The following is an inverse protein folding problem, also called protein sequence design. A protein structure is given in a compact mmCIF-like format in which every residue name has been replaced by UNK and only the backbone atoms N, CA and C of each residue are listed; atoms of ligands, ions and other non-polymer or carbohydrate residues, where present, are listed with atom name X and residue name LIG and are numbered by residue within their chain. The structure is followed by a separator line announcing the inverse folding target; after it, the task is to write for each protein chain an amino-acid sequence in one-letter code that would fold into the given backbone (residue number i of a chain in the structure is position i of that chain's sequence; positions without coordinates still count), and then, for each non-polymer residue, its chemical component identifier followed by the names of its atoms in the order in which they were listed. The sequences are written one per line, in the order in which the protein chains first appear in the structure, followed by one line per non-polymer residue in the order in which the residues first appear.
data_IF_765775784929
#
_entry.id   IF_765775784929
#
_cell.length_a   1.000
_cell.length_b   1.000
_cell.length_c   1.000
_cell.angle_alpha   90.00
_cell.angle_beta   90.00
_cell.angle_gamma   90.00
#
_symmetry.space_group_name_H-M   'P 1'
#
loop_
_entity.id
_entity.type
_entity.pdbx_description
1 polymer ?
#
# COMPACT_ATOMS: atom_id res chain seq x y z
N UNK A 1 -39.43 17.27 8.93
CA UNK A 1 -38.28 16.38 9.21
C UNK A 1 -36.98 16.89 9.03
N UNK A 2 -36.16 16.98 10.02
CA UNK A 2 -34.83 17.53 9.35
C UNK A 2 -34.02 16.31 9.22
N UNK A 3 -33.49 16.35 7.62
CA UNK A 3 -33.13 15.50 7.23
C UNK A 3 -31.68 15.55 7.91
N UNK A 4 -31.17 14.56 8.97
CA UNK A 4 -29.48 14.44 9.32
C UNK A 4 -29.11 14.66 8.10
N UNK A 5 -28.23 15.29 7.88
CA UNK A 5 -27.03 15.30 6.56
C UNK A 5 -25.58 14.20 7.63
N UNK A 6 -25.99 12.60 7.66
CA UNK A 6 -24.35 12.05 7.71
C UNK A 6 -23.62 13.01 7.34
N UNK A 7 -22.77 13.57 7.98
CA UNK A 7 -21.22 14.29 7.41
C UNK A 7 -20.36 13.34 6.94
N UNK A 8 -20.13 12.77 5.87
CA UNK A 8 -19.65 12.22 4.92
C UNK A 8 -17.87 13.00 5.33
N UNK A 9 -17.33 12.49 6.24
CA UNK A 9 -16.32 12.95 7.00
C UNK A 9 -15.29 11.46 7.33
N UNK A 10 -13.88 11.36 6.75
CA UNK A 10 -13.72 10.44 7.05
C UNK A 10 -12.87 9.97 8.22
N UNK A 11 -12.76 8.61 8.36
CA UNK A 11 -13.12 8.09 10.27
C UNK A 11 -11.22 8.19 10.59
N UNK A 12 -11.49 8.47 11.73
CA UNK A 12 -10.14 8.30 12.75
C UNK A 12 -9.43 7.20 12.61
N UNK A 13 -8.24 6.54 12.77
CA UNK A 13 -7.70 4.86 12.57
C UNK A 13 -8.73 4.32 13.67
N UNK A 14 -8.63 4.56 14.74
CA UNK A 14 -9.75 3.56 15.37
C UNK A 14 -10.67 3.41 15.16
N UNK A 15 -11.80 4.70 14.52
CA UNK A 15 -13.16 4.04 14.49
C UNK A 15 -12.98 3.40 13.18
N UNK A 16 -12.17 3.28 12.25
CA UNK A 16 -12.12 2.68 10.85
C UNK A 16 -11.97 1.18 11.23
N UNK A 17 -10.92 1.01 12.11
CA UNK A 17 -10.49 -0.04 12.42
C UNK A 17 -11.72 -0.86 13.29
N UNK A 18 -11.96 -0.41 13.98
CA UNK A 18 -13.68 -0.63 14.70
C UNK A 18 -14.80 -1.25 13.76
N UNK A 19 -15.02 -0.03 12.56
CA UNK A 19 -16.19 -0.47 11.27
C UNK A 19 -15.69 -1.59 10.65
N UNK A 20 -14.17 -1.36 9.97
CA UNK A 20 -13.59 -2.09 8.41
C UNK A 20 -12.90 -3.23 8.61
N UNK A 21 -12.22 -3.17 9.88
CA UNK A 21 -11.13 -4.14 10.33
C UNK A 21 -11.50 -6.04 9.82
N UNK A 22 -12.72 -6.31 9.96
CA UNK A 22 -13.90 -7.13 9.48
C UNK A 22 -13.66 -7.79 7.91
N UNK A 23 -13.60 -6.47 7.06
CA UNK A 23 -13.71 -6.51 5.52
C UNK A 23 -12.51 -6.67 5.29
N UNK A 24 -11.05 -5.95 6.03
CA UNK A 24 -10.11 -5.93 5.16
C UNK A 24 -8.64 -7.08 5.65
N UNK A 25 -9.44 -8.16 6.73
CA UNK A 25 -8.78 -9.49 6.63
C UNK A 25 -9.24 -10.40 6.20
N UNK A 26 -7.87 -11.00 5.87
CA UNK A 26 -8.69 -12.45 5.11
C UNK A 26 -8.00 -13.59 5.75
N UNK A 27 -8.41 -14.76 5.82
CA UNK A 27 -7.87 -15.85 6.42
C UNK A 27 -8.29 -16.84 5.33
N UNK A 28 -6.68 -18.10 5.37
CA UNK A 28 -6.71 -19.16 4.43
C UNK A 28 -8.20 -20.20 4.77
N UNK A 29 -9.06 -20.52 3.88
CA UNK A 29 -9.54 -21.15 3.96
C UNK A 29 -9.68 -22.48 4.13
N UNK A 30 -8.41 -23.10 4.09
CA UNK A 30 -7.71 -24.15 4.69
C UNK A 30 -7.29 -24.41 6.05
N UNK A 31 -7.10 -23.29 6.50
CA UNK A 31 -6.09 -22.76 7.48
C UNK A 31 -7.11 -21.19 8.04
N UNK A 32 -8.02 -21.33 9.36
CA UNK A 32 -8.75 -20.32 10.08
C UNK A 32 -7.63 -19.26 10.57
N UNK A 33 -6.04 -20.06 11.02
CA UNK A 33 -5.63 -19.50 11.92
C UNK A 33 -4.89 -18.39 10.77
N UNK A 34 -4.49 -18.76 9.71
CA UNK A 34 -3.62 -18.37 8.85
C UNK A 34 -4.15 -16.89 8.22
N UNK A 35 -3.79 -15.53 8.90
CA UNK A 35 -4.30 -14.71 7.64
C UNK A 35 -3.50 -14.29 6.37
N UNK A 36 -4.11 -14.06 5.68
CA UNK A 36 -3.60 -14.17 4.15
C UNK A 36 -3.62 -13.24 3.46
N UNK A 37 -4.59 -12.18 4.11
CA UNK A 37 -4.14 -10.49 3.70
C UNK A 37 -4.90 -9.75 5.04
N UNK A 38 -4.09 -8.57 5.36
CA UNK A 38 -4.21 -7.75 6.73
C UNK A 38 -4.04 -6.42 6.05
N UNK A 39 -5.00 -5.26 6.84
CA UNK A 39 -4.72 -4.25 7.10
C UNK A 39 -3.24 -3.82 7.32
N UNK A 40 -2.49 -2.84 7.21
CA UNK A 40 -1.30 -2.46 7.97
C UNK A 40 -0.60 -1.11 7.19
N UNK A 41 0.15 -0.44 7.95
CA UNK A 41 0.84 0.68 7.36
C UNK A 41 2.21 0.32 6.35
N UNK A 42 2.30 1.23 5.71
CA UNK A 42 3.60 -0.01 5.22
C UNK A 42 4.35 1.56 4.58
N UNK A 43 5.70 1.56 4.55
CA UNK A 43 6.79 2.45 4.14
C UNK A 43 7.56 1.99 2.90
N UNK A 44 7.80 2.25 1.64
CA UNK A 44 8.03 1.43 0.62
C UNK A 44 9.24 2.59 0.02
N UNK A 45 10.56 2.53 0.30
CA UNK A 45 11.42 3.50 -0.27
C UNK A 45 12.23 2.84 -1.50
N UNK A 46 12.78 3.53 -2.78
CA UNK A 46 13.76 3.46 -3.68
C UNK A 46 14.91 4.45 -3.88
N UNK A 47 15.76 3.73 -3.86
CA UNK A 47 17.35 4.31 -3.85
C UNK A 47 17.94 3.64 -4.81
N UNK A 48 19.00 4.28 -4.83
CA UNK A 48 20.32 4.53 -6.04
C UNK A 48 21.24 3.67 -5.92
N UNK A 49 21.49 3.15 -6.19
CA UNK A 49 23.75 2.43 -5.73
C UNK A 49 23.04 1.72 -4.98
N UNK A 50 22.11 0.65 -4.49
CA UNK A 50 22.27 -0.17 -3.71
C UNK A 50 23.64 -0.87 -3.57
N UNK A 51 24.12 -1.43 -4.63
CA UNK A 51 25.78 -2.36 -4.57
C UNK A 51 26.48 -1.48 -3.93
N UNK A 52 26.74 -0.29 -3.79
CA UNK A 52 28.15 0.25 -3.48
C UNK A 52 27.80 0.32 -1.61
N UNK A 53 29.11 -0.35 -1.66
CA UNK A 53 29.78 -0.14 0.09
C UNK A 53 28.80 0.75 0.84
N UNK A 54 29.40 1.64 0.61
CA UNK A 54 28.46 2.83 1.01
C UNK A 54 27.31 3.14 1.57
N UNK A 55 26.58 2.66 0.73
CA UNK A 55 24.75 2.28 0.46
C UNK A 55 24.46 1.23 1.13
N UNK A 56 25.28 0.08 0.79
CA UNK A 56 25.14 -1.14 2.16
C UNK A 56 25.49 -0.83 3.23
N UNK A 57 26.35 0.02 3.85
CA UNK A 57 26.47 0.42 5.11
C UNK A 57 25.14 1.06 5.75
N UNK A 58 24.85 2.28 4.64
CA UNK A 58 23.06 2.64 5.01
C UNK A 58 22.06 1.66 5.69
N UNK A 59 22.06 0.32 4.29
CA UNK A 59 21.36 0.07 4.71
C UNK A 59 21.35 -0.86 5.63
N UNK A 60 22.41 -1.43 6.05
CA UNK A 60 22.66 -2.18 7.01
C UNK A 60 22.10 -1.22 8.83
N UNK A 61 22.39 -0.39 8.73
CA UNK A 61 21.93 0.69 9.72
C UNK A 61 20.28 1.10 9.54
N UNK A 62 19.66 0.72 8.68
CA UNK A 62 17.96 0.79 8.53
C UNK A 62 17.68 -0.16 8.99
N UNK A 63 18.32 -1.40 8.91
CA UNK A 63 18.14 -2.93 9.20
C UNK A 63 18.39 -3.23 10.87
N UNK A 64 19.30 -2.43 11.76
CA UNK A 64 19.47 -2.26 12.58
C UNK A 64 18.80 -1.22 13.83
N UNK A 65 18.05 -0.17 12.93
CA UNK A 65 17.15 0.86 13.57
C UNK A 65 16.13 -0.26 13.90
N UNK A 66 15.80 -0.11 12.51
CA UNK A 66 14.23 -1.41 12.74
C UNK A 66 14.18 -2.81 13.81
N UNK A 67 15.55 -3.23 14.02
CA UNK A 67 15.63 -4.51 14.76
C UNK A 67 15.99 -4.03 16.49
N UNK A 68 16.38 -2.96 16.85
CA UNK A 68 16.18 -2.01 17.50
C UNK A 68 15.08 -1.46 18.11
N UNK A 69 14.17 -0.91 16.96
CA UNK A 69 12.62 -0.89 17.88
C UNK A 69 11.85 -2.24 17.59
N UNK A 70 12.21 -3.18 17.11
CA UNK A 70 10.81 -3.67 16.46
C UNK A 70 11.18 -5.29 16.93
N UNK A 71 12.40 -5.83 17.21
CA UNK A 71 13.11 -7.30 17.56
C UNK A 71 12.31 -8.40 18.23
N UNK A 72 11.49 -7.50 19.17
CA UNK A 72 10.87 -8.76 20.15
C UNK A 72 9.60 -9.02 19.45
N UNK A 73 8.82 -8.43 18.06
CA UNK A 73 7.94 -8.57 17.60
C UNK A 73 8.15 -9.62 15.73
N UNK A 74 9.67 -9.41 15.65
CA UNK A 74 10.14 -10.46 14.57
C UNK A 74 10.55 -12.31 15.50
N UNK A 75 10.02 -13.03 14.22
CA UNK A 75 9.99 -14.54 14.60
C UNK A 75 10.55 -15.36 13.66
N UNK A 76 10.29 -14.79 11.73
CA UNK A 76 10.64 -15.46 10.78
C UNK A 76 11.86 -15.12 10.35
N UNK A 77 12.69 -15.19 9.43
CA UNK A 77 13.79 -14.88 8.45
C UNK A 77 13.84 -15.56 6.93
N UNK A 78 14.02 -14.48 6.30
CA UNK A 78 14.02 -15.18 4.96
C UNK A 78 15.27 -14.21 4.47
N UNK A 79 16.42 -15.40 3.75
CA UNK A 79 17.85 -14.56 2.92
C UNK A 79 17.78 -14.17 1.53
N UNK A 80 16.69 -14.58 1.12
CA UNK A 80 16.59 -14.33 -0.84
C UNK A 80 17.59 -16.32 -1.31
N UNK A 81 18.04 -16.49 -0.87
CA UNK A 81 18.14 -17.96 -1.30
C UNK A 81 17.20 -19.35 -0.95
N UNK A 82 16.97 -19.37 0.52
CA UNK A 82 16.58 -20.33 1.12
C UNK A 82 15.06 -20.30 1.45
N UNK A 83 14.32 -21.02 1.81
CA UNK A 83 12.22 -20.87 2.25
C UNK A 83 12.61 -19.90 3.53
N UNK A 84 11.31 -19.51 3.73
CA UNK A 84 11.14 -18.30 5.19
C UNK A 84 11.36 -19.90 5.82
N UNK A 85 11.53 -19.00 6.99
CA UNK A 85 12.23 -20.35 8.48
C UNK A 85 12.28 -19.58 9.35
N UNK A 86 12.11 -20.32 10.74
CA UNK A 86 11.93 -19.48 12.52
C UNK A 86 13.71 -18.42 12.55
N UNK A 87 12.95 -17.25 12.64
CA UNK A 87 13.94 -16.18 13.12
C UNK A 87 15.45 -16.93 13.71
N UNK A 88 16.40 -17.02 14.05
CA UNK A 88 17.77 -17.29 14.76
C UNK A 88 18.62 -15.93 14.95
N UNK A 89 19.12 -16.13 16.20
CA UNK A 89 20.47 -15.15 16.10
C UNK A 89 21.25 -15.37 15.25
N UNK A 90 21.57 -16.58 14.42
CA UNK A 90 22.59 -16.47 13.86
C UNK A 90 22.64 -16.33 12.25
N UNK A 91 21.23 -16.56 12.15
CA UNK A 91 20.44 -15.75 11.03
C UNK A 91 20.52 -14.65 10.65
N UNK A 92 19.85 -13.78 11.89
CA UNK A 92 19.56 -12.19 11.66
C UNK A 92 21.57 -11.62 11.83
N UNK A 93 22.46 -12.50 12.32
CA UNK A 93 23.78 -12.18 12.23
C UNK A 93 24.29 -11.99 10.73
N UNK A 94 23.82 -13.63 9.88
CA UNK A 94 24.15 -13.70 8.44
C UNK A 94 23.81 -12.71 7.41
N UNK A 95 22.70 -12.80 7.76
CA UNK A 95 21.51 -11.22 6.83
C UNK A 95 22.21 -10.28 6.98
N UNK A 96 23.25 -9.61 8.14
CA UNK A 96 23.62 -8.45 8.83
C UNK A 96 24.98 -8.43 7.86
N UNK A 97 25.80 -9.16 7.90
CA UNK A 97 26.93 -9.64 7.11
C UNK A 97 27.03 -9.53 5.61
N UNK A 98 25.59 -10.30 5.11
CA UNK A 98 25.35 -10.45 4.18
C UNK A 98 25.80 -9.15 3.25
N UNK A 99 24.30 -8.07 4.09
CA UNK A 99 24.66 -6.65 3.23
C UNK A 99 25.62 -6.28 3.13
N UNK A 100 26.79 -6.26 3.95
CA UNK A 100 28.50 -5.98 3.97
C UNK A 100 28.84 -6.37 2.67
N UNK A 101 29.25 -7.67 2.98
CA UNK A 101 29.99 -8.73 2.12
C UNK A 101 29.89 -9.15 1.16
N UNK A 102 28.48 -8.59 0.37
CA UNK A 102 27.89 -9.15 -1.24
C UNK A 102 28.62 -8.16 -1.87
N UNK A 103 29.46 -8.97 -2.97
CA UNK A 103 29.93 -8.01 -3.97
C UNK A 103 29.27 -6.99 -4.82
N UNK A 104 30.02 -6.40 -4.91
CA UNK A 104 28.81 -5.01 -5.92
C UNK A 104 28.07 -5.97 -6.98
N UNK A 105 28.48 -6.93 -7.51
CA UNK A 105 27.65 -7.36 -8.76
C UNK A 105 26.75 -8.45 -8.07
N UNK A 106 26.80 -8.92 -6.69
CA UNK A 106 26.13 -9.69 -6.29
C UNK A 106 24.86 -8.69 -5.49
N UNK A 107 23.95 -9.63 -5.64
CA UNK A 107 22.14 -9.12 -4.90
C UNK A 107 22.32 -9.16 -3.40
N UNK A 108 21.47 -8.39 -2.47
CA UNK A 108 21.11 -9.06 -1.31
C UNK A 108 19.92 -8.53 -1.26
N UNK A 109 19.21 -9.96 -0.86
CA UNK A 109 17.52 -9.79 -0.65
C UNK A 109 17.47 -10.49 0.77
N UNK A 110 16.69 -9.95 1.34
CA UNK A 110 16.31 -10.77 2.64
C UNK A 110 14.96 -9.87 3.29
N UNK A 111 14.28 -10.94 4.42
CA UNK A 111 13.13 -10.60 4.90
C UNK A 111 13.71 -11.20 6.27
N UNK A 112 13.16 -9.88 7.29
CA UNK A 112 12.93 -10.35 8.98
C UNK A 112 11.27 -9.94 8.94
N UNK A 113 10.42 -11.00 9.61
CA UNK A 113 9.01 -10.42 10.04
C UNK A 113 8.88 -11.56 10.90
N UNK A 114 7.20 -10.80 11.83
CA UNK A 114 6.86 -11.41 12.69
C UNK A 114 5.98 -12.50 12.20
N UNK A 115 6.38 -13.56 10.84
CA UNK A 115 5.86 -14.79 10.31
C UNK A 115 7.03 -15.85 10.02
N UNK A 116 6.47 -17.28 10.22
CA UNK A 116 7.40 -18.10 9.83
C UNK A 116 7.08 -18.79 8.46
N UNK A 117 6.05 -18.97 8.18
CA UNK A 117 5.52 -19.54 6.82
C UNK A 117 5.18 -18.30 5.92
N UNK A 118 5.26 -18.44 4.45
CA UNK A 118 5.54 -18.20 2.99
C UNK A 118 4.02 -17.58 2.48
N UNK A 119 3.15 -18.47 3.10
CA UNK A 119 1.77 -17.91 2.93
C UNK A 119 1.47 -16.93 3.76
N UNK A 120 2.20 -16.31 5.00
CA UNK A 120 1.34 -15.78 5.98
C UNK A 120 1.32 -14.18 5.70
N UNK A 121 0.52 -13.25 5.59
CA UNK A 121 0.86 -12.14 5.41
C UNK A 121 1.18 -11.35 6.80
N UNK A 122 2.25 -10.48 7.14
CA UNK A 122 3.23 -9.98 8.12
C UNK A 122 2.62 -8.88 8.60
N UNK A 123 2.72 -8.81 9.81
CA UNK A 123 2.49 -7.14 10.76
C UNK A 123 3.03 -6.11 11.14
N UNK A 124 4.45 -6.96 11.20
CA UNK A 124 6.10 -6.41 10.88
C UNK A 124 6.89 -7.26 9.72
N UNK A 125 7.34 -6.27 9.06
CA UNK A 125 8.45 -6.82 8.39
C UNK A 125 9.35 -5.89 7.85
N UNK A 126 10.46 -6.40 7.61
CA UNK A 126 11.38 -5.00 6.68
C UNK A 126 11.98 -6.06 5.74
N UNK A 127 11.76 -5.59 4.41
CA UNK A 127 12.30 -6.34 3.24
C UNK A 127 13.05 -5.34 2.44
N UNK A 128 14.16 -5.88 2.06
CA UNK A 128 15.34 -5.10 1.00
C UNK A 128 15.57 -6.19 -0.17
N UNK A 129 15.93 -5.22 -1.44
CA UNK A 129 16.07 -6.00 -2.17
C UNK A 129 17.41 -5.05 -3.22
N UNK A 130 18.59 -5.58 -3.26
CA UNK A 130 19.48 -4.73 -4.55
C UNK A 130 19.50 -4.72 -5.42
N UNK A 131 19.98 -3.95 -6.04
CA UNK A 131 20.52 -4.58 -7.53
C UNK A 131 21.85 -5.07 -7.62
N UNK A 132 22.07 -4.95 -9.15
CA UNK A 132 23.93 -5.61 -9.37
C UNK A 132 24.08 -4.27 -9.57
N UNK A 133 25.34 -3.97 -9.83
CA UNK A 133 26.16 -3.17 -10.02
C UNK A 133 26.26 -2.96 -11.32
N UNK A 134 26.51 -3.76 -12.14
CA UNK A 134 26.09 -4.15 -13.48
C UNK A 134 24.72 -3.13 -14.39
N UNK A 135 24.17 -3.61 -13.47
CA UNK A 135 22.39 -2.85 -14.16
C UNK A 135 22.46 -1.74 -13.54
N UNK A 136 22.82 -1.51 -12.19
CA UNK A 136 23.07 -0.09 -11.88
C UNK A 136 23.84 1.30 -12.89
N UNK A 137 24.55 0.80 -13.25
CA UNK A 137 25.52 1.60 -14.20
C UNK A 137 24.80 1.82 -15.20
N UNK A 138 24.60 0.30 -15.66
CA UNK A 138 23.59 0.17 -17.26
C UNK A 138 22.24 1.03 -17.42
N UNK A 139 21.07 0.87 -16.63
CA UNK A 139 20.26 1.28 -17.08
C UNK A 139 19.42 2.08 -15.74
N UNK A 140 20.10 2.15 -14.64
CA UNK A 140 19.63 3.04 -13.35
C UNK A 140 18.60 2.00 -12.70
N UNK A 141 18.50 0.88 -12.05
CA UNK A 141 17.95 -0.15 -11.79
C UNK A 141 17.92 0.08 -10.10
N UNK A 142 16.80 0.85 -9.83
CA UNK A 142 16.58 1.32 -8.66
C UNK A 142 16.82 -0.41 -7.33
N UNK A 143 17.46 0.18 -6.38
CA UNK A 143 17.16 -1.13 -5.12
C UNK A 143 15.58 -0.53 -4.37
N UNK A 144 15.31 -1.33 -3.76
CA UNK A 144 14.18 -1.18 -2.36
C UNK A 144 14.11 -1.32 -1.00
N UNK A 145 13.46 -0.67 -0.11
CA UNK A 145 13.86 -0.92 1.22
C UNK A 145 12.40 -0.84 1.48
N UNK A 146 11.45 -2.13 2.08
CA UNK A 146 9.90 -2.14 2.53
C UNK A 146 9.81 -2.58 4.17
N UNK A 147 9.41 -1.37 4.32
CA UNK A 147 8.72 -1.95 5.85
C UNK A 147 7.18 -2.14 5.68
N UNK A 148 6.92 -2.83 7.10
CA UNK A 148 5.72 -3.01 7.54
C UNK A 148 5.37 -2.85 9.15
N UNK A 149 3.94 -2.01 9.85
CA UNK A 149 4.20 -2.33 10.62
C UNK A 149 2.48 -2.38 10.81
N UNK A 150 1.78 -2.70 12.35
CA UNK A 150 0.86 -2.78 12.31
C UNK A 150 -0.16 -1.44 12.36
N UNK A 151 -1.25 -1.95 11.56
CA UNK A 151 -2.17 -0.32 11.80
C UNK A 151 -2.74 0.32 12.89
N UNK A 152 -2.54 -0.51 13.90
CA UNK A 152 -2.86 -0.12 15.33
C UNK A 152 -1.75 1.15 15.75
N UNK A 153 -0.35 1.02 15.34
CA UNK A 153 0.63 1.74 15.29
C UNK A 153 -0.24 3.50 15.07
N UNK A 154 -1.37 3.66 13.88
CA UNK A 154 -2.29 4.96 13.75
C UNK A 154 -2.98 5.52 14.44
N UNK A 155 -3.56 4.47 15.94
CA UNK A 155 -4.55 5.26 16.65
C UNK A 155 -4.23 5.88 17.72
N UNK A 156 -2.39 6.75 17.87
CA UNK A 156 -1.96 7.22 18.52
C UNK A 156 -0.84 7.98 17.84
N UNK A 157 -0.18 9.00 18.59
CA UNK A 157 0.82 9.84 18.06
C UNK A 157 2.02 8.92 18.49
N UNK A 158 2.36 8.55 19.61
CA UNK A 158 3.66 7.42 19.90
C UNK A 158 3.42 6.75 18.92
N UNK A 159 2.71 5.64 18.14
CA UNK A 159 3.02 5.05 17.06
C UNK A 159 2.92 5.51 15.94
N UNK A 160 2.42 6.66 15.36
CA UNK A 160 2.68 7.42 14.33
C UNK A 160 3.98 8.36 14.38
N UNK A 161 4.80 8.61 15.38
CA UNK A 161 6.19 8.90 15.72
C UNK A 161 7.25 8.09 15.21
N UNK A 162 6.88 6.63 15.50
CA UNK A 162 7.45 5.50 15.18
C UNK A 162 7.82 5.01 13.63
N UNK A 163 6.67 5.13 13.27
CA UNK A 163 6.53 4.96 11.94
C UNK A 163 7.24 6.29 11.40
N UNK A 164 6.95 7.47 11.29
CA UNK A 164 7.70 8.37 10.73
C UNK A 164 9.30 8.74 11.10
N UNK A 165 9.59 8.58 12.26
CA UNK A 165 11.31 8.15 12.70
C UNK A 165 11.95 7.05 11.88
N UNK A 166 11.24 5.93 11.63
CA UNK A 166 11.50 4.65 10.59
C UNK A 166 11.76 5.80 9.37
N UNK A 167 10.78 6.27 8.96
CA UNK A 167 10.83 6.42 7.39
C UNK A 167 11.84 7.78 7.36
N UNK A 168 11.69 8.62 7.77
CA UNK A 168 13.20 9.04 8.15
C UNK A 168 14.35 9.12 7.90
N UNK A 169 14.57 8.24 9.21
CA UNK A 169 15.92 7.69 9.40
C UNK A 169 16.67 6.65 8.03
N UNK A 170 15.86 6.22 7.32
CA UNK A 170 15.73 5.89 6.32
C UNK A 170 16.24 6.39 4.87
N UNK A 171 15.21 7.71 5.20
CA UNK A 171 15.12 8.33 3.77
C UNK A 171 16.49 9.45 3.98
N UNK A 172 17.13 9.87 5.60
CA UNK A 172 18.07 10.39 5.48
C UNK A 172 19.68 9.41 5.35
N UNK A 173 19.58 7.80 5.56
CA UNK A 173 20.69 6.95 5.34
C UNK A 173 20.97 6.79 4.24
N UNK A 174 19.57 6.56 3.15
CA UNK A 174 19.79 6.33 1.60
C UNK A 174 19.75 7.55 0.57
N UNK A 175 20.64 6.94 -0.30
CA UNK A 175 20.25 7.72 -1.72
C UNK A 175 19.15 7.32 -2.14
N UNK A 176 18.02 8.49 -1.33
CA UNK A 176 16.52 7.77 -2.04
C UNK A 176 16.21 8.73 -3.54
N UNK A 177 15.38 7.72 -4.03
CA UNK A 177 15.14 8.46 -5.17
C UNK A 177 13.21 8.87 -5.34
N UNK A 178 12.63 8.06 -4.50
CA UNK A 178 11.90 8.51 -3.75
C UNK A 178 10.46 7.26 -3.19
N UNK A 179 9.42 7.44 -2.68
CA UNK A 179 8.53 6.16 -2.08
C UNK A 179 7.40 6.85 -2.00
N UNK A 180 6.87 5.96 -1.02
CA UNK A 180 5.15 6.38 -0.47
C UNK A 180 5.55 5.21 1.20
N UNK A 181 4.30 5.94 1.80
CA UNK A 181 3.86 4.76 2.84
C UNK A 181 2.37 5.73 2.70
N UNK A 182 1.62 4.45 3.98
CA UNK A 182 0.24 4.68 4.36
C UNK A 182 -0.31 3.22 4.40
N UNK A 183 -1.25 3.60 4.45
CA UNK A 183 -2.35 1.94 4.47
C UNK A 183 -2.17 1.09 3.12
N UNK A 184 -2.45 -0.20 3.68
CA UNK A 184 -1.86 -1.09 2.53
C UNK A 184 -2.83 -2.58 2.69
N UNK A 185 -3.33 -2.99 1.68
CA UNK A 185 -3.41 -4.50 2.18
C UNK A 185 -1.88 -5.41 1.78
N UNK A 186 -1.40 -5.67 3.19
CA UNK A 186 -0.50 -6.60 3.21
C UNK A 186 -0.82 -8.40 2.55
N UNK A 187 0.01 -8.40 1.87
CA UNK A 187 0.29 -9.87 1.17
C UNK A 187 1.03 -10.99 1.40
N UNK A 188 0.78 -11.86 1.91
CA UNK A 188 1.97 -13.34 2.24
C UNK A 188 3.23 -12.49 0.80
N UNK A 189 4.28 -14.26 0.72
CA UNK A 189 5.05 -13.74 -0.08
C UNK A 189 4.60 -14.43 -1.57
N UNK A 190 3.66 -15.40 -1.06
CA UNK A 190 2.50 -15.78 -2.24
C UNK A 190 1.93 -14.87 -2.94
N UNK A 191 2.16 -13.56 -2.93
CA UNK A 191 1.06 -12.49 -2.97
C UNK A 191 0.01 -12.64 -4.37
N UNK A 192 0.57 -13.53 -5.54
CA UNK A 192 0.69 -13.65 -6.57
C UNK A 192 -1.58 -14.10 -6.67
N UNK A 193 -1.36 -15.00 -5.74
CA UNK A 193 -2.95 -15.39 -5.29
C UNK A 193 -4.16 -14.37 -4.73
N UNK A 194 -3.29 -13.87 -4.55
CA UNK A 194 -3.98 -12.67 -3.62
C UNK A 194 -4.00 -11.64 -4.18
N UNK A 195 -3.98 -11.12 -5.94
CA UNK A 195 -3.79 -9.60 -6.13
C UNK A 195 -5.07 -9.59 -6.14
N UNK A 196 -6.14 -10.69 -6.90
CA UNK A 196 -7.75 -10.01 -7.09
C UNK A 196 -8.02 -9.43 -5.87
N UNK A 197 -7.79 -9.89 -4.68
CA UNK A 197 -8.56 -9.36 -3.70
C UNK A 197 -7.79 -7.95 -3.45
N UNK A 198 -6.63 -7.73 -3.23
CA UNK A 198 -5.94 -6.79 -3.56
C UNK A 198 -6.74 -5.68 -4.31
N UNK A 199 -6.96 -6.07 -5.58
CA UNK A 199 -7.82 -5.42 -6.49
C UNK A 199 -9.22 -5.04 -5.93
N UNK A 200 -10.03 -5.63 -5.34
CA UNK A 200 -11.31 -5.38 -4.75
C UNK A 200 -11.30 -4.84 -3.49
N UNK A 201 -10.19 -4.75 -2.92
CA UNK A 201 -10.31 -3.62 -1.78
C UNK A 201 -9.67 -2.72 -1.89
N UNK A 202 -8.67 -2.21 -2.62
CA UNK A 202 -8.22 -1.00 -3.16
C UNK A 202 -9.44 -0.23 -4.08
N UNK A 203 -10.27 -0.52 -4.47
CA UNK A 203 -11.72 -0.31 -5.68
C UNK A 203 -12.50 0.29 -4.79
N UNK A 204 -12.23 -0.62 -2.85
CA UNK A 204 -13.62 -0.28 -2.12
C UNK A 204 -13.01 0.87 -0.89
N UNK A 205 -11.71 1.01 -0.79
CA UNK A 205 -11.14 1.63 -0.03
C UNK A 205 -10.14 2.58 -0.63
N UNK A 206 -10.08 3.66 -1.09
CA UNK A 206 -9.20 4.36 -2.03
C UNK A 206 -8.11 5.03 -1.33
N UNK A 207 -8.11 4.96 0.08
CA UNK A 207 -6.59 4.93 0.78
C UNK A 207 -5.49 3.81 0.91
N UNK A 208 -6.10 2.73 0.32
CA UNK A 208 -4.98 1.59 0.10
C UNK A 208 -4.29 1.75 -0.74
N UNK A 209 -3.09 1.73 -0.58
CA UNK A 209 -2.00 1.10 -1.74
C UNK A 209 -1.74 0.17 -2.49
N UNK A 210 -1.24 0.04 -3.06
CA UNK A 210 -1.51 -1.12 -4.10
C UNK A 210 0.27 -1.55 -4.34
N UNK A 211 0.47 -2.29 -3.44
CA UNK A 211 2.32 -2.44 -3.02
C UNK A 211 2.71 -4.18 -3.36
N UNK A 212 1.60 -4.58 -3.92
CA UNK A 212 2.13 -6.42 -4.25
C UNK A 212 3.44 -6.54 -5.00
N UNK A 213 3.69 -5.77 -5.34
CA UNK A 213 4.95 -5.90 -6.61
C UNK A 213 5.64 -4.42 -6.74
N UNK A 214 6.27 -4.47 -5.73
CA UNK A 214 7.13 -3.16 -5.23
C UNK A 214 8.26 -2.79 -6.37
N UNK A 215 8.81 -4.10 -6.84
CA UNK A 215 10.13 -4.26 -8.01
C UNK A 215 9.34 -3.22 -9.34
N UNK A 216 8.04 -3.59 -9.71
CA UNK A 216 7.41 -3.06 -10.53
C UNK A 216 7.61 -1.73 -10.77
N UNK A 217 7.41 -1.27 -9.78
CA UNK A 217 7.12 0.24 -9.04
C UNK A 217 8.57 1.15 -9.45
N UNK A 218 9.53 0.26 -8.94
CA UNK A 218 11.04 0.61 -9.28
C UNK A 218 11.32 1.15 -10.37
N UNK A 219 10.61 0.65 -11.43
CA UNK A 219 10.98 0.82 -12.89
C UNK A 219 10.29 2.37 -12.97
N UNK A 220 8.85 2.79 -12.60
CA UNK A 220 8.39 3.89 -13.14
C UNK A 220 9.57 5.55 -12.47
N UNK A 221 10.22 4.76 -11.25
CA UNK A 221 10.55 5.94 -10.04
C UNK A 221 12.11 5.89 -10.64
N UNK A 222 12.50 4.72 -11.64
CA UNK A 222 13.60 5.00 -12.48
C UNK A 222 13.83 6.12 -13.41
N UNK A 223 12.42 6.06 -14.22
CA UNK A 223 12.43 7.36 -15.34
C UNK A 223 11.48 8.18 -14.79
N UNK A 224 11.99 8.67 -13.25
CA UNK A 224 11.19 10.10 -12.27
C UNK A 224 9.89 9.90 -12.69
N UNK A 225 8.88 8.89 -12.52
CA UNK A 225 7.43 8.93 -12.06
C UNK A 225 7.16 8.22 -11.02
N UNK A 226 6.34 8.89 -10.31
CA UNK A 226 5.50 8.22 -9.04
C UNK A 226 4.60 7.82 -9.58
N UNK A 227 3.77 6.58 -8.46
CA UNK A 227 2.77 5.92 -8.83
C UNK A 227 1.49 6.99 -8.40
N UNK A 228 1.53 8.01 -7.21
CA UNK A 228 0.30 8.56 -7.21
C UNK A 228 0.69 9.12 -5.73
N UNK A 229 -0.05 9.88 -5.32
CA UNK A 229 -0.16 10.20 -3.37
C UNK A 229 -1.06 9.44 -2.53
N UNK A 230 -0.15 9.21 -1.62
CA UNK A 230 -0.40 8.58 -0.52
C UNK A 230 -0.02 9.46 0.81
N UNK A 231 -0.40 8.68 2.42
CA UNK A 231 -0.30 9.34 3.47
C UNK A 231 1.39 9.99 3.53
N UNK A 232 2.16 9.40 3.00
CA UNK A 232 3.67 9.65 2.74
C UNK A 232 3.98 9.62 1.38
N UNK A 233 4.59 10.72 0.54
CA UNK A 233 4.71 10.91 -0.18
C UNK A 233 6.34 11.00 -0.32
N UNK A 234 7.31 10.37 -0.74
CA UNK A 234 8.84 11.12 -0.82
C UNK A 234 9.37 11.13 -2.21
N UNK A 235 9.61 12.24 -2.22
CA UNK A 235 10.05 13.00 -3.51
C UNK A 235 11.74 13.24 -3.39
N UNK A 236 12.68 12.36 -4.09
CA UNK A 236 14.16 12.64 -4.16
C UNK A 236 14.39 14.04 -5.33
N UNK A 237 15.33 14.19 -5.14
CA UNK A 237 15.76 15.76 -5.36
C UNK A 237 15.60 16.02 -7.11
N UNK A 238 15.25 14.72 -8.28
CA UNK A 238 15.22 14.88 -9.66
C UNK A 238 13.77 14.63 -9.94
N UNK A 239 12.93 14.15 -8.89
CA UNK A 239 11.22 14.32 -8.65
C UNK A 239 11.10 16.11 -8.48
N UNK A 240 11.59 16.42 -7.48
CA UNK A 240 11.06 17.64 -7.00
C UNK A 240 11.66 19.18 -8.26
N UNK A 241 12.96 19.04 -8.97
CA UNK A 241 13.53 19.74 -10.09
C UNK A 241 11.95 19.68 -10.93
N UNK A 242 10.99 18.86 -11.12
CA UNK A 242 10.43 18.53 -12.18
C UNK A 242 9.19 19.46 -11.82
N UNK A 243 8.74 19.94 -10.22
CA UNK A 243 7.73 20.62 -9.91
C UNK A 243 8.26 21.61 -9.75
N UNK A 244 9.48 22.35 -10.32
CA UNK A 244 10.03 23.69 -9.52
C UNK A 244 10.99 23.51 -8.75
N UNK A 245 10.95 24.16 -7.85
CA UNK A 245 12.21 24.72 -6.18
C UNK A 245 11.06 23.97 -5.42
N UNK A 246 11.89 23.84 -4.26
CA UNK A 246 11.35 23.21 -3.17
C UNK A 246 10.37 23.74 -2.22
N UNK A 247 11.02 25.55 -2.65
CA UNK A 247 10.23 26.63 -2.19
C UNK A 247 8.50 26.86 -2.64
N UNK A 248 8.55 26.34 -4.07
CA UNK A 248 6.93 26.40 -4.69
C UNK A 248 6.27 25.55 -4.36
N UNK A 249 6.49 24.25 -4.13
CA UNK A 249 6.50 23.28 -3.24
C UNK A 249 5.96 23.37 -2.18
N UNK A 250 6.85 24.03 -1.27
CA UNK A 250 6.34 24.25 0.05
C UNK A 250 5.21 25.33 0.36
N UNK A 251 5.29 26.17 -0.25
CA UNK A 251 3.98 27.28 -0.62
C UNK A 251 2.78 26.87 -1.52
N UNK A 252 2.71 26.31 -2.16
CA UNK A 252 1.84 25.45 -2.87
C UNK A 252 1.28 24.81 -1.44
N UNK A 253 1.96 23.55 -0.80
CA UNK A 253 1.18 23.05 0.56
C UNK A 253 1.40 23.19 1.68
N UNK A 254 1.13 24.40 1.85
CA UNK A 254 1.28 25.42 3.01
C UNK A 254 -0.04 25.22 3.53
N UNK A 255 0.15 24.11 4.82
CA UNK A 255 -1.27 23.69 5.41
C UNK A 255 -0.84 23.07 6.51
N UNK A 256 -1.99 23.15 7.63
CA UNK A 256 -1.77 23.38 9.16
C UNK A 256 -1.22 21.66 8.95
N UNK A 257 -2.23 20.59 8.61
CA UNK A 257 -2.27 19.01 8.55
C UNK A 257 -1.08 18.37 7.13
N UNK A 258 -0.49 19.54 6.72
CA UNK A 258 0.54 18.78 5.87
C UNK A 258 2.16 18.93 6.08
N UNK A 259 2.82 18.14 6.42
CA UNK A 259 3.97 18.02 7.24
C UNK A 259 5.01 18.02 5.77
N UNK A 260 6.02 18.65 5.51
CA UNK A 260 6.77 19.03 4.77
C UNK A 260 8.26 18.84 5.48
N UNK A 261 9.27 17.91 4.91
CA UNK A 261 10.64 17.78 5.76
C UNK A 261 11.60 17.33 4.72
N UNK A 262 12.90 18.08 4.87
CA UNK A 262 13.41 17.41 4.28
C UNK A 262 15.07 16.23 5.30
N UNK A 263 15.33 15.04 4.27
CA UNK A 263 16.06 14.79 4.62
C UNK A 263 16.81 13.95 3.62
N UNK A 264 17.60 14.27 3.44
CA UNK A 264 18.99 13.87 2.90
C UNK A 264 18.68 14.58 1.55
N UNK A 265 18.55 13.88 0.31
CA UNK A 265 18.49 14.16 -1.15
C UNK A 265 16.96 14.15 -1.23
N UNK A 266 16.14 13.92 -0.22
CA UNK A 266 14.16 14.27 -0.75
C UNK A 266 13.75 14.83 0.07
N UNK A 267 12.49 15.13 -0.24
CA UNK A 267 11.45 16.00 0.59
C UNK A 267 10.58 15.02 1.09
N UNK A 268 10.14 14.75 2.10
CA UNK A 268 9.28 13.87 2.57
C UNK A 268 7.89 14.30 2.57
N UNK A 269 6.60 14.56 2.23
CA UNK A 269 5.28 15.02 2.53
C UNK A 269 4.35 14.34 3.42
N UNK A 270 3.65 14.66 4.11
CA UNK A 270 2.64 14.12 5.06
C UNK A 270 1.42 14.04 5.10
N UNK A 271 0.40 13.93 4.05
CA UNK A 271 -1.03 14.33 3.95
C UNK A 271 -1.54 13.83 5.25
N UNK A 272 -2.09 15.28 5.86
CA UNK A 272 -2.94 15.10 7.14
C UNK A 272 -2.37 13.97 7.92
N UNK A 273 -2.48 14.29 9.74
CA UNK A 273 -2.12 13.75 10.59
C UNK A 273 -1.94 12.21 10.70
N UNK A 274 -2.62 11.52 9.89
CA UNK A 274 -2.86 9.91 10.29
C UNK A 274 -3.26 9.65 8.85
N UNK A 275 -2.94 8.65 8.50
CA UNK A 275 -3.38 7.62 7.05
C UNK A 275 -5.34 7.35 7.06
N UNK A 276 -5.69 7.89 6.25
CA UNK A 276 -7.21 7.62 6.07
C UNK A 276 -7.64 6.70 5.44
N UNK A 277 -8.47 5.80 5.47
CA UNK A 277 -8.53 4.55 4.53
C UNK A 277 -9.65 4.33 3.51
N UNK A 278 -10.40 5.81 4.02
CA UNK A 278 -11.13 6.20 2.43
C UNK A 278 -12.00 5.21 1.98
N UNK A 279 -13.00 4.19 2.59
CA UNK A 279 -14.13 3.86 2.57
C UNK A 279 -15.18 4.85 1.75
N UNK A 280 -16.51 4.04 0.96
CA UNK A 280 -17.09 5.33 -0.04
C UNK A 280 -18.33 6.03 0.45
N UNK A 281 -18.23 5.40 2.25
CA UNK A 281 -19.29 6.23 3.00
C UNK A 281 -18.34 7.70 4.00
N UNK A 282 -17.44 7.47 3.51
CA UNK A 282 -16.52 8.29 4.42
C UNK A 282 -16.27 9.66 3.75
N UNK A 283 -16.49 9.67 2.56
CA UNK A 283 -16.54 11.36 1.60
C UNK A 283 -15.13 11.24 0.98
N UNK A 284 -14.40 12.16 0.78
CA UNK A 284 -13.26 12.46 -0.09
C UNK A 284 -12.03 12.81 1.01
N UNK A 285 -10.79 11.82 0.64
CA UNK A 285 -9.48 12.25 1.25
C UNK A 285 -8.94 13.36 0.91
N UNK A 286 -9.75 14.52 1.65
CA UNK A 286 -8.87 15.99 1.17
C UNK A 286 -7.50 16.06 1.19
N UNK A 287 -6.71 15.62 2.00
CA UNK A 287 -5.02 15.68 2.43
C UNK A 287 -4.65 15.05 1.19
N UNK A 288 -5.31 13.89 0.61
CA UNK A 288 -4.27 13.58 -0.47
C UNK A 288 -4.66 13.55 -1.41
N UNK A 289 -5.68 14.60 -2.01
CA UNK A 289 -6.25 14.89 -2.79
C UNK A 289 -5.63 16.66 -3.38
N UNK A 290 -5.50 16.94 -1.82
CA UNK A 290 -4.76 18.96 -2.04
C UNK A 290 -3.25 18.73 -2.45
N UNK A 291 -2.64 17.48 -1.69
CA UNK A 291 -1.38 16.96 -2.42
C UNK A 291 -1.32 16.38 -4.07
N UNK A 292 -2.09 15.79 -4.22
CA UNK A 292 -1.80 14.90 -5.78
C UNK A 292 -2.30 16.07 -6.51
N UNK A 293 -2.50 17.55 -6.18
CA UNK A 293 -3.06 19.02 -7.20
C UNK A 293 -1.36 19.66 -7.46
N UNK A 294 -0.62 19.12 -6.90
CA UNK A 294 0.81 19.59 -6.75
C UNK A 294 2.04 18.22 -7.75
N UNK A 295 1.42 17.36 -7.35
CA UNK A 295 2.77 16.37 -7.19
C UNK A 295 1.63 15.36 -8.66
N UNK A 296 0.41 15.30 -8.98
CA UNK A 296 -0.50 15.02 -10.26
C UNK A 296 0.86 14.87 -11.80
N UNK A 297 1.83 16.16 -11.70
CA UNK A 297 2.78 16.48 -13.21
C UNK A 297 3.75 15.12 -13.16
N UNK A 298 4.31 14.39 -12.01
CA UNK A 298 4.70 14.00 -11.96
C UNK A 298 4.62 12.14 -12.04
N UNK A 299 3.03 12.19 -12.55
CA UNK A 299 2.48 10.73 -12.83
C UNK A 299 3.15 10.38 -13.85
N UNK A 300 3.14 8.88 -14.53
CA UNK A 300 3.89 8.21 -15.61
C UNK A 300 2.17 8.46 -16.39
N UNK A 301 2.00 9.03 -17.74
CA UNK A 301 1.18 9.48 -18.73
C UNK A 301 0.47 7.76 -19.17
N UNK A 302 1.21 7.05 -19.38
CA UNK A 302 1.06 5.73 -19.97
C UNK A 302 1.44 4.86 -18.52
N UNK A 303 0.29 4.34 -18.22
CA UNK A 303 0.71 3.48 -16.44
C UNK A 303 -0.05 2.27 -17.74
N UNK A 304 1.19 0.62 -17.21
CA UNK A 304 0.97 -0.26 -17.84
C UNK A 304 -0.45 -1.10 -16.43
N UNK A 305 -0.23 -2.52 -16.82
CA UNK A 305 -0.70 -3.52 -15.65
C UNK A 305 -0.18 -3.22 -14.06
N UNK A 306 -0.81 -2.88 -13.41
CA UNK A 306 -0.04 -2.96 -11.92
C UNK A 306 0.48 -4.50 -11.52
N UNK A 307 -0.47 -5.28 -11.62
CA UNK A 307 -0.90 -7.39 -11.85
C UNK A 307 0.12 -7.58 -12.78
N UNK A 308 0.75 -8.76 -12.75
CA UNK A 308 0.06 -9.43 -13.30
C UNK A 308 -0.57 -10.23 -14.49
N UNK A 309 -0.37 -10.97 -15.60
CA UNK A 309 -1.84 -11.52 -15.95
C UNK A 309 -1.93 -12.82 -15.23
N UNK A 310 -3.62 -13.25 -15.06
CA UNK A 310 -4.09 -14.49 -14.86
C UNK A 310 -5.23 -14.14 -15.33
N UNK A 311 -5.39 -15.54 -15.58
CA UNK A 311 -6.70 -15.90 -17.29
C UNK A 311 -7.64 -15.68 -15.86
N UNK A 312 -9.15 -15.60 -16.31
CA UNK A 312 -10.10 -15.57 -15.92
C UNK A 312 -10.98 -15.00 -14.25
N UNK A 313 -9.78 -13.83 -13.87
CA UNK A 313 -9.54 -13.43 -12.55
C UNK A 313 -9.72 -11.85 -12.99
N UNK A 314 -10.20 -11.23 -12.11
CA UNK A 314 -10.37 -9.76 -11.99
C UNK A 314 -9.23 -9.34 -11.27
N UNK A 315 -8.35 -8.13 -11.54
CA UNK A 315 -7.49 -7.96 -10.81
C UNK A 315 -7.16 -6.62 -12.04
N UNK A 316 -6.29 -5.82 -11.42
CA UNK A 316 -5.47 -4.45 -12.27
C UNK A 316 -5.43 -4.92 -13.75
N UNK A 317 -6.29 -4.68 -14.25
CA UNK A 317 -5.85 -4.08 -15.85
C UNK A 317 -5.20 -2.58 -16.14
N UNK A 318 -5.05 -2.64 -17.26
CA UNK A 318 -4.05 -1.21 -17.83
C UNK A 318 -5.29 0.13 -17.54
N UNK A 319 -6.23 0.08 -17.59
CA UNK A 319 -7.47 0.66 -17.36
C UNK A 319 -7.87 1.17 -16.12
N UNK A 320 -7.81 -0.50 -15.93
CA UNK A 320 -8.00 0.40 -13.62
C UNK A 320 -6.78 0.01 -13.34
N UNK A 321 -5.89 0.30 -13.60
CA UNK A 321 -4.23 1.15 -13.54
C UNK A 321 -4.29 2.29 -13.47
N UNK A 322 -5.36 3.07 -14.22
CA UNK A 322 -5.10 4.35 -14.78
C UNK A 322 -6.14 4.92 -14.01
N UNK A 323 -7.21 4.44 -13.48
CA UNK A 323 -8.17 5.12 -12.27
C UNK A 323 -7.84 5.12 -10.81
N UNK A 324 -7.16 3.64 -10.78
CA UNK A 324 -6.68 4.23 -9.43
C UNK A 324 -5.45 4.66 -8.94
N UNK A 325 -4.70 4.96 -10.19
CA UNK A 325 -3.77 6.76 -10.00
C UNK A 325 -4.05 7.68 -10.24
N UNK A 326 -5.40 7.59 -10.99
CA UNK A 326 -6.09 9.18 -10.52
C UNK A 326 -7.32 9.26 -9.59
N UNK A 327 -6.75 8.29 -8.78
CA UNK A 327 -8.10 8.18 -7.69
C UNK A 327 -8.42 9.49 -6.88
N UNK A 328 -7.58 10.51 -6.75
CA UNK A 328 -7.36 12.07 -5.75
C UNK A 328 -7.43 13.04 -7.05
N UNK A 329 -8.00 12.74 -8.44
CA UNK A 329 -7.97 13.76 -9.50
C UNK A 329 -8.86 14.40 -8.97
N UNK A 330 -9.35 15.40 -9.03
CA UNK A 330 -10.85 16.49 -8.99
C UNK A 330 -11.65 16.64 -10.23
N UNK A 331 -12.66 16.31 -10.73
CA UNK A 331 -13.08 16.36 -11.36
C UNK A 331 -12.81 17.40 -12.59
N UNK A 332 -12.57 17.22 -13.82
CA UNK A 332 -12.65 18.81 -14.50
C UNK A 332 -13.79 18.93 -14.93
N UNK A 333 -14.27 20.33 -14.59
CA UNK A 333 -15.09 20.99 -14.75
C UNK A 333 -16.58 20.94 -13.68
N UNK A 334 -17.67 21.78 -13.50
CA UNK A 334 -18.42 22.00 -12.85
C UNK A 334 -19.48 20.47 -13.17
N UNK A 335 -19.39 20.00 -11.93
CA UNK A 335 -20.49 18.76 -11.76
C UNK A 335 -21.21 18.77 -12.11
N UNK A 336 -21.65 18.51 -13.32
CA UNK A 336 -22.66 18.13 -13.90
C UNK A 336 -23.59 16.21 -13.25
N UNK A 337 -24.51 16.92 -12.49
CA UNK A 337 -25.32 16.05 -11.28
C UNK A 337 -26.25 14.93 -12.65
N UNK A 338 -26.05 15.17 -14.07
CA UNK A 338 -27.07 14.21 -14.98
C UNK A 338 -25.76 12.98 -15.58
N UNK A 339 -24.73 12.85 -15.61
CA UNK A 339 -23.28 12.14 -15.84
C UNK A 339 -23.59 10.89 -14.83
N UNK A 340 -24.14 10.17 -14.81
CA UNK A 340 -23.98 8.70 -14.06
C UNK A 340 -22.49 8.45 -13.93
N UNK A 341 -21.44 8.82 -12.87
CA UNK A 341 -20.35 8.11 -12.81
C UNK A 341 -20.40 6.67 -12.52
N UNK A 342 -19.34 6.63 -13.62
CA UNK A 342 -19.08 5.02 -13.56
C UNK A 342 -18.83 4.53 -12.31
N UNK A 343 -19.62 3.60 -11.67
CA UNK A 343 -20.04 3.58 -10.13
C UNK A 343 -18.24 2.68 -9.62
N UNK A 344 -17.91 3.59 -8.52
CA UNK A 344 -17.12 3.17 -7.92
C UNK A 344 -17.25 1.86 -7.41
N UNK A 345 -16.32 0.79 -7.08
CA UNK A 345 -16.85 -0.74 -6.68
C UNK A 345 -17.98 -0.72 -5.90
N UNK A 346 -19.26 -1.14 -6.06
CA UNK A 346 -20.23 -1.41 -5.33
C UNK A 346 -20.18 -2.55 -4.16
N UNK A 347 -20.60 -2.41 -2.94
CA UNK A 347 -20.87 -3.21 -1.93
C UNK A 347 -21.53 -3.44 -1.29
N UNK A 348 -22.81 -4.59 -1.38
CA UNK A 348 -24.25 -4.39 -0.40
C UNK A 348 -24.14 -6.13 0.64
N UNK A 349 -24.76 -5.58 1.95
CA UNK A 349 -24.69 -5.86 2.82
C UNK A 349 -25.84 -7.33 2.50
N UNK A 350 -25.99 -8.54 3.05
CA UNK A 350 -26.96 -9.33 2.65
C UNK A 350 -28.05 -8.79 3.24
N UNK A 351 -29.43 -9.14 2.51
CA UNK A 351 -30.97 -8.71 2.69
C UNK A 351 -30.60 -7.33 2.38
N UNK A 352 -29.90 -6.39 2.52
CA UNK A 352 -30.15 -4.86 1.80
C UNK A 352 -30.15 -5.20 0.17
N UNK A 353 -31.27 -3.96 0.06
CA UNK A 353 -31.48 -3.73 -1.04
C UNK A 353 -30.46 -3.59 -2.26
N UNK A 354 -30.43 -4.48 -3.23
CA UNK A 354 -28.82 -4.16 -3.98
C UNK A 354 -29.01 -3.29 -5.35
N UNK A 355 -27.78 -2.11 -5.21
CA UNK A 355 -27.86 -1.23 -5.40
C UNK A 355 -27.65 -0.78 -6.73
N UNK A 356 -27.11 -2.51 -7.29
CA UNK A 356 -26.76 -2.36 -9.24
C UNK A 356 -26.99 -3.65 -9.78
N UNK A 357 -27.71 -4.06 -10.81
CA UNK A 357 -28.08 -5.19 -11.11
C UNK A 357 -26.56 -5.55 -11.67
N UNK A 358 -26.27 -6.72 -11.39
CA UNK A 358 -24.82 -7.41 -12.15
C UNK A 358 -24.79 -8.64 -11.20
N UNK A 359 -23.37 -9.06 -11.69
CA UNK A 359 -22.31 -10.40 -10.79
C UNK A 359 -22.23 -10.08 -9.62
N UNK A 360 -22.59 -10.61 -8.59
CA UNK A 360 -21.58 -10.49 -7.03
C UNK A 360 -21.29 -11.16 -6.86
N UNK A 361 -20.06 -10.98 -5.38
CA UNK A 361 -19.26 -11.99 -5.37
C UNK A 361 -19.27 -12.47 -3.46
N UNK A 362 -19.81 -12.89 -2.89
CA UNK A 362 -19.34 -13.01 -1.76
C UNK A 362 -18.25 -13.85 -0.55
N UNK A 363 -17.23 -13.03 -0.90
CA UNK A 363 -15.66 -13.65 -0.37
C UNK A 363 -16.24 -14.69 0.79
N UNK A 364 -16.58 -14.44 1.91
CA UNK A 364 -16.61 -15.18 3.45
C UNK A 364 -17.71 -16.27 2.61
N UNK A 365 -17.56 -16.75 1.58
CA UNK A 365 -19.02 -17.61 1.45
C UNK A 365 -18.24 -18.92 0.39
N UNK A 366 -16.99 -18.57 0.62
CA UNK A 366 -16.03 -18.96 -0.27
C UNK A 366 -16.37 -18.96 -2.23
N UNK A 367 -16.09 -17.43 -1.60
CA UNK A 367 -16.20 -17.00 -3.35
C UNK A 367 -17.94 -17.31 -3.77
N UNK A 368 -18.28 -17.31 -3.03
CA UNK A 368 -19.76 -17.78 -3.82
C UNK A 368 -20.18 -16.95 -4.80
N UNK A 369 -21.06 -16.56 -5.80
CA UNK A 369 -21.31 -15.75 -6.92
C UNK A 369 -22.99 -15.79 -6.67
N UNK A 370 -23.56 -14.90 -6.81
CA UNK A 370 -24.95 -14.41 -7.34
C UNK A 370 -25.23 -13.80 -8.13
N UNK A 371 -25.72 -13.42 -9.06
CA UNK A 371 -26.68 -12.34 -10.13
C UNK A 371 -28.07 -12.35 -9.00
N UNK A 372 -27.92 -10.65 -8.60
CA UNK A 372 -28.43 -9.69 -8.21
C UNK A 372 -29.12 -8.33 -9.12
N UNK A 373 -30.62 -8.34 -9.15
CA UNK A 373 -31.15 -6.81 -10.39
C UNK A 373 -31.22 -5.95 -9.17
N UNK A 374 -30.70 -5.00 -9.03
CA UNK A 374 -31.04 -4.03 -8.66
C UNK A 374 -32.55 -3.53 -7.94
N UNK A 375 -32.91 -3.50 -6.75
CA UNK A 375 -33.56 -3.65 -6.09
C UNK A 375 -34.21 -4.34 -5.82
N UNK A 376 -33.46 -5.77 -6.00
CA UNK A 376 -33.41 -7.06 -4.82
C UNK A 376 -32.82 -7.41 -3.95
N UNK A 377 -33.45 -7.31 -3.09
CA UNK A 377 -32.33 -8.53 -1.63
C UNK A 377 -31.13 -8.74 -1.73
N UNK A 378 -30.19 -8.69 -1.16
CA UNK A 378 -29.04 -9.18 -1.79
C UNK A 378 -29.12 -10.71 -1.01
N UNK A 379 -28.30 -11.39 -1.25
CA UNK A 379 -28.27 -12.99 -0.69
C UNK A 379 -27.89 -13.27 0.74
N UNK A 380 -29.09 -13.55 1.71
CA UNK A 380 -28.21 -14.47 2.68
C UNK A 380 -26.74 -15.65 2.48
N UNK A 381 -26.52 -16.07 3.75
CA UNK A 381 -26.49 -15.11 5.32
C UNK A 381 -25.89 -14.20 5.63
N UNK A 382 -26.34 -13.34 6.80
CA UNK A 382 -25.89 -12.44 7.28
C UNK A 382 -24.28 -12.66 7.53
N UNK A 383 -24.11 -14.52 8.01
CA UNK A 383 -22.63 -14.28 9.06
C UNK A 383 -22.42 -15.86 8.08
N UNK A 384 -20.98 -15.67 7.51
CA UNK A 384 -20.14 -16.95 7.20
C UNK A 384 -20.41 -17.88 8.68
N UNK A 385 -20.19 -19.13 8.17
CA UNK A 385 -19.99 -20.46 9.13
C UNK A 385 -18.72 -20.26 10.17
N UNK A 386 -17.92 -19.54 10.14
CA UNK A 386 -16.80 -19.25 10.43
C UNK A 386 -17.25 -17.66 11.41
N UNK A 387 -18.45 -16.66 11.62
CA UNK A 387 -19.06 -15.86 11.82
C UNK A 387 -18.53 -14.62 11.31
N UNK A 388 -17.58 -14.59 10.31
CA UNK A 388 -17.53 -13.30 9.75
C UNK A 388 -18.59 -12.81 8.82
N UNK A 389 -18.40 -11.55 9.01
CA UNK A 389 -19.55 -10.75 8.62
C UNK A 389 -19.59 -11.06 6.80
N UNK A 390 -21.00 -11.24 6.05
CA UNK A 390 -20.90 -11.53 5.00
C UNK A 390 -20.86 -10.20 4.24
N UNK A 391 -20.49 -9.44 3.17
CA UNK A 391 -20.44 -8.70 2.56
C UNK A 391 -20.11 -9.14 0.64
N UNK A 392 -21.24 -8.47 0.05
CA UNK A 392 -21.49 -9.08 -1.18
C UNK A 392 -20.77 -7.73 -2.21
N UNK A 393 -19.60 -8.04 -3.32
CA UNK A 393 -18.87 -7.00 -3.84
C UNK A 393 -19.70 -7.31 -5.66
N UNK A 394 -19.45 -6.18 -5.63
CA UNK A 394 -19.77 -6.04 -7.18
C UNK A 394 -18.70 -6.33 -8.06
N UNK A 395 -18.66 -7.46 -8.66
CA UNK A 395 -18.21 -8.15 -10.03
C UNK A 395 -18.39 -6.99 -11.68
N UNK A 396 -19.33 -7.39 -11.91
CA UNK A 396 -19.85 -6.84 -13.68
C UNK A 396 -21.30 -6.66 -13.66
N UNK A 397 -21.68 -6.04 -14.56
CA UNK A 397 -23.25 -6.18 -15.48
C UNK A 397 -23.37 -7.62 -15.78
N UNK A 398 -24.74 -7.60 -15.75
CA UNK A 398 -25.27 -8.66 -16.34
C UNK A 398 -25.56 -8.22 -17.66
N UNK A 399 -25.01 -9.02 -18.64
CA UNK A 399 -25.62 -9.10 -20.52
C UNK A 399 -27.40 -9.21 -20.37
#
# INVERSE_FOLDING_TARGET
MTHTMTSFSPLAPTEAIERYSHELTFRDPSDSNRIVIRPALIGTLFFERGSQPMVRRGLLDCTDRFLTMFSQNLFGEFDGKSRYSKRTKNGVESIRRSIVSTQPNGRVHFALSDVTEFDSAPEFLIEMLTGQELLENRYGVLSHLKFVLPWSFAENTEGIDKFHELMTFCCKALPIRGGYGGLSSVLPYDFDRHLPMEYQLSRRFQGLEVDAWALAEAYDYQDNHIKSTNWYTVLGDPLLEKLGSEADVRAALCREDILMERHGQCLVIRAGDYPLLGAPEEGPLEPYIFVNRVIRPLRKPLRGSMHSYMEGVERFGEEESRRWVARFDEPEGPIDDSTPQPSRGASALPFQTCPRSGRWVANHLGNRIAQVKAGDPMPGPERSDVGNQVVWYFVRDIE
#
